data_IF_760725519212
#
_entry.id   IF_760725519212
#
_cell.length_a   1.000
_cell.length_b   1.000
_cell.length_c   1.000
_cell.angle_alpha   90.00
_cell.angle_beta   90.00
_cell.angle_gamma   90.00
#
_symmetry.space_group_name_H-M   'P 1'
#
loop_
_entity.id
_entity.type
_entity.pdbx_description
1 polymer ?
#
# COMPACT_ATOMS: atom_id res chain seq x y z
N UNK A 1 -25.59 -25.51 50.07
CA UNK A 1 -25.45 -24.45 48.74
C UNK A 1 -24.60 -22.71 49.05
N UNK A 2 -23.53 -22.88 49.16
CA UNK A 2 -22.97 -21.73 48.86
C UNK A 2 -22.06 -21.43 47.81
N UNK A 3 -22.48 -21.86 46.42
CA UNK A 3 -22.13 -21.79 45.35
C UNK A 3 -22.34 -20.30 44.38
N UNK A 4 -23.12 -19.65 44.77
CA UNK A 4 -23.86 -18.24 44.00
C UNK A 4 -22.93 -17.02 44.24
N UNK A 5 -22.55 -17.13 45.24
CA UNK A 5 -21.91 -15.62 45.95
C UNK A 5 -20.75 -15.38 45.34
N UNK A 6 -19.62 -16.29 44.91
CA UNK A 6 -18.65 -16.50 44.38
C UNK A 6 -18.27 -15.75 43.22
N UNK A 7 -19.56 -16.40 42.57
CA UNK A 7 -19.62 -16.17 41.05
C UNK A 7 -19.81 -14.43 40.33
N UNK A 8 -20.39 -13.68 41.69
CA UNK A 8 -20.73 -12.47 41.48
C UNK A 8 -19.29 -11.15 41.93
N UNK A 9 -18.31 -11.55 42.63
CA UNK A 9 -16.86 -11.13 42.84
C UNK A 9 -16.04 -10.72 42.09
N UNK A 10 -16.24 -12.04 41.14
CA UNK A 10 -15.65 -12.21 39.87
C UNK A 10 -15.79 -11.35 38.67
N UNK A 11 -16.79 -10.84 38.48
CA UNK A 11 -17.58 -10.00 37.72
C UNK A 11 -17.53 -8.13 37.94
N UNK A 12 -17.07 -8.08 39.82
CA UNK A 12 -17.18 -6.77 39.93
C UNK A 12 -15.10 -6.25 39.37
N UNK A 13 -14.82 -7.43 39.71
CA UNK A 13 -12.83 -7.46 39.57
C UNK A 13 -12.57 -6.81 38.24
N UNK A 14 -13.34 -7.71 37.15
CA UNK A 14 -13.01 -7.38 35.72
C UNK A 14 -13.56 -5.90 35.23
N UNK A 15 -14.25 -5.18 35.66
CA UNK A 15 -14.77 -3.56 35.13
C UNK A 15 -13.51 -3.03 35.56
N UNK A 16 -13.01 -3.09 36.32
CA UNK A 16 -11.75 -2.03 36.65
C UNK A 16 -10.44 -1.92 36.61
N UNK A 17 -10.09 -3.26 35.49
CA UNK A 17 -9.45 -3.21 34.48
C UNK A 17 -9.60 -2.28 33.27
N UNK A 18 -10.20 -1.58 33.17
CA UNK A 18 -10.41 -0.23 31.97
C UNK A 18 -9.15 0.72 32.17
N UNK A 19 -8.02 0.31 32.09
CA UNK A 19 -6.70 0.09 31.49
C UNK A 19 -6.58 1.85 31.00
N UNK A 20 -6.61 2.80 31.03
CA UNK A 20 -6.73 3.97 30.18
C UNK A 20 -5.70 3.57 29.00
N UNK A 21 -6.33 3.29 28.09
CA UNK A 21 -5.50 3.33 26.69
C UNK A 21 -4.88 5.10 26.51
N UNK A 22 -3.25 5.02 26.54
CA UNK A 22 -2.97 6.40 26.31
C UNK A 22 -3.37 6.66 25.25
N UNK A 23 -4.51 7.85 25.39
CA UNK A 23 -4.96 8.87 24.11
C UNK A 23 -4.09 9.08 22.68
N UNK A 24 -4.98 8.18 22.11
CA UNK A 24 -4.12 8.53 21.04
C UNK A 24 -3.52 9.26 20.29
N UNK A 25 -2.91 9.73 19.66
CA UNK A 25 -1.74 11.14 19.75
C UNK A 25 -3.19 11.71 18.67
N UNK A 26 -4.22 12.84 19.17
CA UNK A 26 -4.93 13.51 18.86
C UNK A 26 -4.66 14.12 17.14
N UNK A 27 -3.35 14.70 16.89
CA UNK A 27 -2.76 14.70 15.73
C UNK A 27 -2.51 14.13 14.45
N UNK A 28 -2.81 12.49 14.86
CA UNK A 28 -2.76 11.18 13.69
C UNK A 28 -3.69 10.99 12.50
N UNK A 29 -5.03 11.35 13.20
CA UNK A 29 -6.02 11.33 12.17
C UNK A 29 -6.14 12.14 11.31
N UNK A 30 -5.83 13.57 11.27
CA UNK A 30 -5.74 14.75 10.45
C UNK A 30 -4.11 14.39 9.60
N UNK A 31 -2.97 14.07 10.68
CA UNK A 31 -2.09 13.74 9.32
C UNK A 31 -2.35 13.05 8.61
N UNK A 32 -2.48 11.51 8.94
CA UNK A 32 -2.80 10.25 8.33
C UNK A 32 -3.66 10.49 7.00
N UNK A 33 -5.26 11.50 7.00
CA UNK A 33 -5.54 11.97 5.87
C UNK A 33 -5.11 13.16 5.30
N UNK A 34 -4.58 14.53 5.09
CA UNK A 34 -3.83 15.36 4.86
C UNK A 34 -2.36 14.52 3.52
N UNK A 35 -1.76 13.57 4.83
CA UNK A 35 -0.21 12.80 3.99
C UNK A 35 -0.65 11.74 2.65
N UNK A 36 -2.12 11.34 2.95
CA UNK A 36 -2.61 10.32 2.08
C UNK A 36 -3.46 11.31 0.82
N UNK A 37 -3.99 12.36 1.03
CA UNK A 37 -4.34 12.93 0.18
C UNK A 37 -3.21 14.18 -0.40
N UNK A 38 -2.15 14.86 0.46
CA UNK A 38 -0.93 15.01 -0.47
C UNK A 38 -0.07 13.98 -1.59
N UNK A 39 -0.18 12.69 -1.09
CA UNK A 39 0.48 12.08 -1.28
C UNK A 39 -0.71 11.21 -3.15
N UNK A 40 -1.18 11.45 -2.78
CA UNK A 40 -2.54 11.26 -3.86
C UNK A 40 -2.42 12.65 -5.06
N UNK A 41 -2.04 13.34 -4.61
CA UNK A 41 -2.39 15.04 -5.39
C UNK A 41 -1.09 15.07 -6.09
N UNK A 42 0.49 14.96 -4.99
CA UNK A 42 1.36 14.88 -5.96
C UNK A 42 1.47 14.01 -6.99
N UNK A 43 1.17 12.33 -6.74
CA UNK A 43 1.40 11.35 -7.90
C UNK A 43 0.78 12.12 -9.16
N UNK A 44 -0.59 12.56 -8.96
CA UNK A 44 -1.62 13.11 -10.01
C UNK A 44 -1.02 14.00 -11.20
N UNK A 45 -0.40 15.25 -10.13
CA UNK A 45 0.15 16.35 -10.23
C UNK A 45 1.41 15.70 -11.61
N UNK A 46 2.11 14.61 -10.74
CA UNK A 46 3.37 14.17 -11.96
C UNK A 46 2.96 13.83 -12.95
N UNK A 47 2.04 12.67 -12.81
CA UNK A 47 1.44 12.21 -13.86
C UNK A 47 1.18 13.25 -15.13
N UNK A 48 -0.03 14.16 -14.45
CA UNK A 48 -0.51 15.68 -15.14
C UNK A 48 0.88 16.60 -15.97
N UNK A 49 1.65 16.76 -15.64
CA UNK A 49 3.11 17.06 -15.74
C UNK A 49 3.64 16.54 -16.81
N UNK A 50 3.51 14.98 -16.80
CA UNK A 50 4.08 14.28 -17.75
C UNK A 50 3.26 14.31 -19.12
N UNK A 51 1.83 14.07 -18.71
CA UNK A 51 0.80 14.28 -20.06
C UNK A 51 1.29 15.60 -20.78
N UNK A 52 1.50 16.93 -20.39
CA UNK A 52 1.52 18.17 -20.86
C UNK A 52 3.17 17.86 -21.42
N UNK A 53 3.50 17.15 -21.47
CA UNK A 53 5.15 16.87 -22.33
C UNK A 53 6.39 18.00 -21.27
N UNK A 54 5.92 18.25 -19.78
CA UNK A 54 6.47 19.45 -19.39
C UNK A 54 7.28 18.82 -18.35
N UNK A 55 8.37 17.84 -19.17
CA UNK A 55 9.32 16.81 -18.55
C UNK A 55 10.74 17.84 -18.39
N UNK A 56 11.03 17.03 -17.40
CA UNK A 56 12.39 17.72 -16.84
C UNK A 56 13.43 19.02 -17.61
N UNK A 57 12.78 20.04 -16.96
CA UNK A 57 13.65 21.05 -16.52
C UNK A 57 14.02 20.81 -15.42
N UNK A 58 15.25 21.16 -14.86
CA UNK A 58 16.42 20.31 -13.56
C UNK A 58 15.45 21.00 -12.21
N UNK A 59 15.05 22.05 -11.99
CA UNK A 59 13.91 22.01 -10.99
C UNK A 59 12.52 21.21 -10.97
N UNK A 60 11.84 20.82 -12.11
CA UNK A 60 10.89 19.93 -11.73
C UNK A 60 11.07 18.19 -11.84
N UNK A 61 12.54 17.99 -11.97
CA UNK A 61 13.18 16.94 -12.16
C UNK A 61 13.10 15.63 -10.87
N UNK A 62 13.12 16.59 -9.59
CA UNK A 62 12.57 16.07 -7.68
C UNK A 62 11.18 15.63 -8.04
N UNK A 63 10.35 16.10 -8.86
CA UNK A 63 9.19 15.73 -8.48
C UNK A 63 8.81 14.42 -8.17
N UNK A 64 9.33 13.69 -9.21
CA UNK A 64 9.11 12.30 -9.26
C UNK A 64 9.71 11.24 -7.98
N UNK A 65 11.39 11.83 -7.82
CA UNK A 65 11.44 10.88 -6.42
C UNK A 65 10.97 11.47 -4.99
N UNK A 66 10.70 12.72 -4.93
CA UNK A 66 10.00 13.35 -3.63
C UNK A 66 8.35 12.79 -3.58
N UNK A 67 7.62 12.38 -4.77
CA UNK A 67 6.43 11.92 -5.00
C UNK A 67 6.54 10.19 -4.54
N UNK A 68 7.32 9.46 -4.80
CA UNK A 68 7.68 8.33 -4.05
C UNK A 68 8.32 8.28 -2.97
N UNK A 69 8.80 8.76 -2.39
CA UNK A 69 9.36 8.90 -1.13
C UNK A 69 8.17 9.53 -0.07
N UNK A 70 7.37 10.27 -1.12
CA UNK A 70 6.43 10.84 0.32
C UNK A 70 5.20 9.58 0.40
N UNK A 71 4.64 9.48 -1.06
CA UNK A 71 3.58 7.95 -0.90
C UNK A 71 4.29 7.16 -0.06
N UNK A 72 5.35 6.67 0.05
CA UNK A 72 6.13 5.36 0.80
C UNK A 72 5.69 6.06 2.71
N UNK A 73 5.92 7.36 2.81
CA UNK A 73 5.91 7.68 4.25
C UNK A 73 4.63 7.56 4.71
N UNK A 74 4.03 8.37 3.35
CA UNK A 74 2.23 8.69 3.52
C UNK A 74 1.84 7.31 3.64
N UNK A 75 2.34 6.02 3.29
CA UNK A 75 1.61 4.91 3.37
C UNK A 75 2.02 4.27 4.74
N UNK A 76 2.64 4.41 5.45
CA UNK A 76 3.10 4.23 6.98
C UNK A 76 2.33 5.06 8.11
N UNK A 77 2.20 6.25 7.56
CA UNK A 77 1.45 7.04 8.50
C UNK A 77 0.19 7.13 8.42
N UNK A 78 -0.75 6.00 7.20
CA UNK A 78 -2.22 5.86 6.79
C UNK A 78 -2.08 4.07 8.04
N UNK A 79 -1.06 3.78 8.27
CA UNK A 79 -1.29 2.08 8.86
C UNK A 79 -0.64 2.33 10.37
N UNK A 80 -0.01 3.85 10.73
CA UNK A 80 -0.04 4.07 12.10
C UNK A 80 -1.84 4.05 13.09
N UNK A 81 -2.79 4.82 11.64
CA UNK A 81 -4.21 4.61 12.34
C UNK A 81 -4.72 3.29 13.25
N UNK A 82 -4.04 2.36 12.88
CA UNK A 82 -4.31 0.85 12.72
C UNK A 82 -3.77 -0.03 13.59
N UNK A 83 -2.12 0.20 13.95
CA UNK A 83 -1.21 -0.60 14.28
C UNK A 83 -0.77 0.89 15.04
N UNK A 84 0.04 0.17 16.55
CA UNK A 84 1.05 1.04 17.52
C UNK A 84 1.97 1.50 16.76
N UNK A 85 2.60 2.66 16.66
CA UNK A 85 3.49 3.48 16.30
C UNK A 85 5.00 2.52 15.88
N UNK A 86 5.09 1.52 16.87
CA UNK A 86 6.45 0.61 16.81
C UNK A 86 6.24 -0.74 15.64
N UNK A 87 4.92 -1.01 15.77
CA UNK A 87 4.53 -1.90 14.77
C UNK A 87 3.88 -1.27 13.35
N UNK A 88 4.20 -0.53 13.16
CA UNK A 88 3.68 0.24 11.73
C UNK A 88 5.20 1.13 11.17
N UNK A 89 5.84 1.33 11.84
CA UNK A 89 7.49 1.81 11.70
C UNK A 89 8.36 0.31 11.19
N UNK A 90 7.95 -0.36 12.39
CA UNK A 90 9.29 -2.08 12.27
C UNK A 90 8.12 -2.52 10.86
N UNK A 91 7.11 -2.74 10.53
CA UNK A 91 6.52 -3.21 9.37
C UNK A 91 7.25 -2.41 8.32
N UNK A 92 7.20 -0.86 8.18
CA UNK A 92 7.55 0.10 6.57
C UNK A 92 9.11 0.21 6.86
N UNK A 93 9.83 -0.28 7.90
CA UNK A 93 11.32 -0.31 7.83
C UNK A 93 11.84 -1.79 7.42
N UNK A 94 10.83 -3.08 7.85
CA UNK A 94 11.49 -4.04 6.89
C UNK A 94 11.23 -4.49 5.40
N UNK A 95 9.98 -3.69 4.95
CA UNK A 95 9.42 -3.59 3.76
C UNK A 95 10.62 -2.73 2.72
N UNK A 96 11.27 -1.79 3.56
CA UNK A 96 11.88 -0.62 3.02
C UNK A 96 13.52 -1.45 2.69
N UNK A 97 14.22 -1.91 3.54
CA UNK A 97 15.27 -2.93 3.92
C UNK A 97 15.06 -4.14 2.65
N UNK A 98 14.34 -4.79 2.78
CA UNK A 98 13.99 -5.91 1.87
C UNK A 98 14.23 -5.72 0.24
N UNK A 99 13.04 -4.89 0.22
CA UNK A 99 13.27 -3.85 -1.14
C UNK A 99 14.28 -3.73 -2.00
N UNK A 100 15.23 -2.87 -0.85
CA UNK A 100 16.41 -2.23 -0.93
C UNK A 100 17.42 -3.57 -1.63
N UNK A 101 17.49 -4.83 -0.48
CA UNK A 101 18.01 -5.51 -0.54
C UNK A 101 17.48 -6.63 -2.06
N UNK A 102 16.50 -6.27 -2.66
CA UNK A 102 16.37 -7.33 -3.62
C UNK A 102 16.12 -6.53 -4.88
N UNK A 103 16.43 -5.17 -4.71
CA UNK A 103 16.63 -4.32 -6.27
C UNK A 103 18.43 -4.05 -6.02
N UNK A 104 19.15 -4.32 -5.23
CA UNK A 104 20.26 -4.48 -5.31
C UNK A 104 20.96 -5.81 -5.68
N UNK A 105 20.58 -6.58 -5.16
CA UNK A 105 20.88 -7.87 -5.64
C UNK A 105 20.43 -8.18 -7.18
N UNK A 106 19.32 -7.61 -7.54
CA UNK A 106 19.47 -7.92 -9.12
C UNK A 106 20.29 -6.80 -9.64
N UNK A 107 20.83 -5.22 -9.68
CA UNK A 107 21.47 -4.83 -10.18
C UNK A 107 22.79 -5.01 -9.66
N UNK A 108 22.75 -5.83 -8.80
CA UNK A 108 24.70 -6.32 -9.14
C UNK A 108 24.80 -8.05 -9.72
N UNK A 109 23.63 -8.49 -9.35
CA UNK A 109 23.86 -9.84 -10.07
C UNK A 109 22.70 -10.62 -11.16
N UNK A 110 21.98 -9.46 -11.26
CA UNK A 110 20.97 -9.74 -12.44
C UNK A 110 19.97 -10.91 -11.68
N UNK A 111 20.07 -11.30 -10.59
CA UNK A 111 19.20 -12.30 -9.68
C UNK A 111 18.54 -11.54 -8.79
N UNK A 112 16.98 -11.53 -8.12
CA UNK A 112 16.00 -12.59 -8.98
C UNK A 112 15.25 -11.61 -10.29
N UNK A 113 15.56 -10.41 -10.39
CA UNK A 113 14.67 -9.65 -11.26
C UNK A 113 15.19 -9.60 -12.79
N UNK A 114 16.19 -9.86 -13.13
CA UNK A 114 17.34 -9.61 -14.35
C UNK A 114 18.08 -8.70 -14.48
N UNK A 115 18.92 -8.55 -15.14
CA UNK A 115 19.87 -7.50 -15.09
C UNK A 115 19.55 -5.85 -15.58
N UNK A 116 19.08 -5.67 -14.59
CA UNK A 116 18.51 -4.19 -14.27
C UNK A 116 19.74 -2.93 -14.36
N UNK A 117 19.56 -2.00 -15.18
CA UNK A 117 20.30 -0.58 -15.43
C UNK A 117 19.12 0.64 -14.80
N UNK A 118 19.57 0.83 -13.28
CA UNK A 118 18.72 1.89 -13.07
C UNK A 118 19.35 3.49 -13.27
N UNK A 119 18.60 4.45 -13.29
CA UNK A 119 19.01 5.56 -14.03
C UNK A 119 19.30 6.77 -12.61
N UNK A 120 20.33 7.70 -12.91
CA UNK A 120 20.57 8.36 -11.89
C UNK A 120 18.84 9.45 -11.46
N UNK A 121 18.24 9.59 -12.47
CA UNK A 121 16.58 10.29 -12.36
C UNK A 121 15.58 10.30 -11.19
N UNK A 122 15.78 9.07 -10.38
CA UNK A 122 15.18 8.89 -9.36
C UNK A 122 15.95 9.27 -8.46
N UNK A 123 16.72 9.88 -7.78
CA UNK A 123 17.47 10.22 -7.24
C UNK A 123 18.67 9.87 -7.22
N UNK A 124 19.63 9.80 -5.89
CA UNK A 124 20.75 9.31 -5.04
C UNK A 124 20.65 8.11 -5.11
N UNK A 125 21.68 7.50 -5.37
CA UNK A 125 22.16 6.67 -5.47
C UNK A 125 22.12 5.46 -4.01
N UNK A 126 22.02 4.76 -3.53
CA UNK A 126 22.39 3.69 -2.22
C UNK A 126 23.82 2.91 -2.80
N UNK A 127 24.50 3.02 -2.22
CA UNK A 127 26.06 2.16 -2.54
C UNK A 127 26.32 2.41 -4.30
N UNK A 128 25.74 3.15 -5.19
CA UNK A 128 25.91 3.43 -6.29
C UNK A 128 25.19 2.81 -7.68
N UNK A 129 24.08 1.95 -6.84
CA UNK A 129 23.72 0.60 -7.24
C UNK A 129 22.38 1.34 -7.43
N UNK A 130 21.15 1.55 -6.19
CA UNK A 130 19.93 1.32 -6.09
C UNK A 130 19.11 2.55 -5.80
N UNK A 131 18.51 3.58 -6.76
CA UNK A 131 17.80 5.30 -6.37
C UNK A 131 16.98 4.93 -4.89
N UNK A 132 17.50 5.39 -4.20
CA UNK A 132 17.02 5.89 -2.78
C UNK A 132 15.53 5.53 -2.27
N UNK A 133 14.68 6.08 -3.56
CA UNK A 133 13.67 6.37 -3.73
C UNK A 133 12.91 4.90 -3.56
N UNK A 134 13.15 4.45 -4.41
CA UNK A 134 12.70 3.31 -4.95
C UNK A 134 12.12 2.09 -4.21
N UNK A 135 12.74 2.07 -2.83
CA UNK A 135 12.86 1.08 -1.87
C UNK A 135 11.29 1.99 -1.10
N UNK A 136 10.76 2.99 -1.22
CA UNK A 136 9.93 3.74 -0.81
C UNK A 136 8.81 3.39 -1.49
N UNK A 137 8.95 3.33 -2.59
CA UNK A 137 8.14 3.32 -4.14
C UNK A 137 7.34 2.10 -3.49
N UNK A 138 8.31 0.94 -3.89
CA UNK A 138 8.26 -0.44 -2.77
C UNK A 138 7.33 -0.53 -2.03
N UNK A 139 7.24 0.75 -1.11
CA UNK A 139 6.78 0.09 0.24
C UNK A 139 5.48 0.88 0.29
N UNK A 140 5.33 1.89 -0.42
CA UNK A 140 3.76 2.53 -0.63
C UNK A 140 3.09 1.24 -1.15
N UNK A 141 3.35 0.95 -2.76
CA UNK A 141 2.70 0.19 -3.34
C UNK A 141 2.37 -1.21 -2.69
N UNK A 142 3.43 -1.71 -1.38
CA UNK A 142 2.54 -3.41 -0.94
C UNK A 142 1.89 -2.54 0.34
N UNK A 143 2.29 -1.55 1.30
CA UNK A 143 1.79 -1.24 2.29
C UNK A 143 0.11 -0.68 1.87
N UNK A 144 0.00 0.07 0.89
CA UNK A 144 -1.16 0.25 -0.13
C UNK A 144 -2.23 -1.11 -0.48
N UNK A 145 -1.42 -1.70 -1.20
CA UNK A 145 -2.05 -2.96 -1.90
C UNK A 145 -2.96 -3.77 -0.88
N UNK A 146 -1.80 -4.28 0.77
CA UNK A 146 -2.10 -4.57 2.19
C UNK A 146 -3.54 -3.85 2.55
N UNK A 147 -4.08 -2.54 2.13
CA UNK A 147 -4.86 -2.18 2.95
C UNK A 147 -6.07 -2.20 2.03
N UNK A 148 -5.74 -2.08 0.66
CA UNK A 148 -6.64 -2.34 -0.27
C UNK A 148 -7.04 -4.08 -0.01
N UNK A 149 -6.64 -4.77 -0.09
CA UNK A 149 -6.77 -5.91 0.06
C UNK A 149 -7.77 -6.43 1.17
N UNK A 150 -7.54 -5.97 1.96
CA UNK A 150 -8.18 -5.79 3.36
C UNK A 150 -9.75 -5.76 3.35
N UNK A 151 -9.80 -4.46 2.28
CA UNK A 151 -11.12 -3.71 1.83
C UNK A 151 -11.92 -4.91 1.52
N UNK A 152 -11.19 -5.34 0.19
CA UNK A 152 -11.64 -6.08 -1.11
C UNK A 152 -12.68 -7.95 -0.11
N UNK A 153 -11.37 -8.02 0.82
CA UNK A 153 -11.39 -9.36 1.16
C UNK A 153 -12.60 -9.26 3.10
N UNK A 154 -13.42 -7.72 2.79
CA UNK A 154 -13.97 -7.97 4.14
C UNK A 154 -15.31 -8.76 4.64
N UNK A 155 -15.58 -9.11 3.25
CA UNK A 155 -16.90 -10.69 3.37
C UNK A 155 -16.38 -11.60 3.83
N UNK A 156 -15.20 -12.01 3.53
CA UNK A 156 -14.18 -13.04 4.22
C UNK A 156 -13.46 -13.04 5.26
N UNK A 157 -13.62 -12.06 6.15
CA UNK A 157 -12.62 -11.83 7.55
C UNK A 157 -13.07 -12.94 8.44
N UNK A 158 -13.82 -13.58 8.71
CA UNK A 158 -14.29 -14.69 9.47
C UNK A 158 -13.71 -16.13 8.90
N UNK A 159 -13.33 -15.98 8.26
CA UNK A 159 -12.79 -17.17 7.56
C UNK A 159 -10.97 -17.84 8.71
N UNK A 160 -11.01 -19.03 8.26
CA UNK A 160 -9.96 -19.34 9.35
C UNK A 160 -8.43 -19.09 8.58
N UNK A 161 -8.73 -18.83 7.28
CA UNK A 161 -7.20 -18.95 6.67
C UNK A 161 -7.29 -17.50 5.48
N UNK A 162 -8.16 -16.38 6.26
CA UNK A 162 -8.25 -15.01 6.12
C UNK A 162 -6.73 -14.41 6.10
N UNK A 163 -5.60 -14.78 6.95
CA UNK A 163 -4.14 -13.90 6.78
C UNK A 163 -3.83 -14.50 5.21
N UNK A 164 -3.83 -16.14 5.17
CA UNK A 164 -3.09 -16.63 3.61
C UNK A 164 -4.07 -16.02 2.59
N UNK A 165 -5.10 -15.53 2.60
CA UNK A 165 -6.20 -14.66 1.31
C UNK A 165 -5.15 -12.83 1.39
N UNK A 166 -5.07 -12.56 2.82
CA UNK A 166 -5.13 -11.51 2.80
C UNK A 166 -3.38 -10.98 2.18
N UNK A 167 -2.10 -11.99 2.65
CA UNK A 167 -1.29 -11.69 1.91
C UNK A 167 -1.36 -12.00 0.39
N UNK A 168 -1.87 -13.23 -0.05
CA UNK A 168 -1.77 -13.44 -1.48
C UNK A 168 -3.01 -12.51 -2.66
N UNK A 169 -3.83 -11.88 -1.79
CA UNK A 169 -4.52 -10.80 -2.52
C UNK A 169 -3.75 -9.44 -2.70
N UNK A 170 -2.77 -9.39 -1.50
CA UNK A 170 -2.12 -7.95 -1.36
C UNK A 170 -0.51 -7.91 -2.21
N UNK A 171 -0.33 -9.25 -2.93
CA UNK A 171 1.06 -9.40 -3.43
C UNK A 171 0.31 -9.73 -5.07
N UNK A 172 -1.01 -10.15 -5.04
CA UNK A 172 -1.14 -10.08 -6.25
C UNK A 172 -1.45 -8.66 -6.81
N UNK A 173 -2.28 -7.26 -6.08
CA UNK A 173 -2.78 -6.27 -6.16
C UNK A 173 -1.15 -5.57 -6.32
N UNK A 174 0.09 -6.12 -5.56
CA UNK A 174 1.39 -5.22 -6.24
C UNK A 174 1.68 -5.63 -7.34
N UNK A 175 2.16 -7.19 -7.99
CA UNK A 175 1.86 -7.59 -9.02
C UNK A 175 1.10 -6.61 -9.89
N UNK A 176 -0.20 -6.42 -9.80
CA UNK A 176 -0.63 -5.52 -10.80
C UNK A 176 -0.27 -3.81 -10.83
N UNK A 177 -0.18 -3.55 -9.97
CA UNK A 177 0.36 -1.89 -9.68
C UNK A 177 2.16 -2.10 -10.50
N UNK A 178 2.78 -3.57 -10.56
CA UNK A 178 4.07 -3.37 -11.06
C UNK A 178 3.54 -3.59 -12.35
N UNK A 179 2.56 -3.85 -13.34
CA UNK A 179 2.44 -3.62 -14.51
C UNK A 179 2.02 -2.83 -14.92
N UNK A 180 1.56 -1.83 -14.41
CA UNK A 180 1.43 -0.37 -14.29
C UNK A 180 2.69 0.80 -14.05
N UNK A 181 3.65 0.36 -13.62
CA UNK A 181 4.84 0.94 -13.06
C UNK A 181 6.08 0.49 -14.50
N UNK A 182 6.29 -0.42 -14.95
CA UNK A 182 7.12 -1.09 -16.00
C UNK A 182 7.06 -0.32 -17.08
N UNK A 183 6.28 -0.65 -17.90
CA UNK A 183 6.05 0.78 -19.02
C UNK A 183 6.66 1.92 -18.75
N UNK A 184 5.65 2.53 -17.77
CA UNK A 184 5.79 4.13 -17.60
C UNK A 184 7.63 3.93 -17.18
N UNK A 185 7.97 3.77 -16.16
CA UNK A 185 9.51 3.16 -15.52
C UNK A 185 10.49 3.07 -16.95
N UNK A 186 10.39 2.25 -18.04
CA UNK A 186 11.08 2.09 -18.56
C UNK A 186 11.23 2.76 -20.18
N UNK A 187 9.69 3.34 -20.70
CA UNK A 187 9.24 4.38 -21.67
C UNK A 187 9.66 5.73 -21.52
N UNK A 188 8.58 6.17 -20.13
CA UNK A 188 8.30 7.32 -19.51
C UNK A 188 8.98 7.60 -18.41
N UNK A 189 9.04 7.49 -17.33
CA UNK A 189 10.19 7.82 -16.53
C UNK A 189 11.61 7.43 -16.93
N UNK A 190 12.33 6.75 -17.98
CA UNK A 190 13.23 6.23 -17.56
C UNK A 190 14.21 6.22 -16.41
N UNK A 191 13.71 5.30 -15.44
CA UNK A 191 13.90 4.93 -14.20
C UNK A 191 14.85 3.99 -14.45
N UNK A 192 14.82 2.59 -14.89
CA UNK A 192 15.42 1.90 -15.45
C UNK A 192 15.32 1.35 -16.57
N UNK A 193 16.47 0.49 -17.00
CA UNK A 193 16.25 -0.38 -18.42
C UNK A 193 16.58 -1.59 -17.87
N UNK A 194 16.05 -2.33 -19.04
CA UNK A 194 16.25 -3.76 -19.31
C UNK A 194 17.14 -3.86 -20.31
N UNK A 195 18.45 -4.39 -20.31
CA UNK A 195 19.01 -4.42 -21.40
C UNK A 195 19.01 -6.00 -22.11
N UNK A 196 18.79 -6.53 -21.61
CA UNK A 196 18.17 -8.20 -22.00
C UNK A 196 16.76 -8.80 -22.36
N UNK A 197 16.36 -7.30 -22.06
CA UNK A 197 14.44 -7.72 -22.38
C UNK A 197 14.46 -8.61 -23.95
N UNK A 198 13.54 -9.44 -24.12
CA UNK A 198 13.12 -9.74 -25.02
C UNK A 198 12.58 -8.86 -25.99
N UNK A 199 12.96 -8.28 -27.52
CA UNK A 199 12.42 -7.52 -28.25
C UNK A 199 10.98 -7.70 -28.12
N UNK A 200 10.69 -9.50 -28.79
CA UNK A 200 8.98 -9.33 -29.61
C UNK A 200 7.79 -10.45 -27.95
N UNK A 201 8.58 -9.82 -26.91
CA UNK A 201 7.56 -10.44 -25.85
C UNK A 201 7.69 -9.85 -24.77
N UNK A 202 8.16 -7.81 -24.81
CA UNK A 202 8.05 -7.40 -23.59
C UNK A 202 6.51 -7.09 -23.20
N UNK A 203 6.42 -6.10 -21.97
CA UNK A 203 5.65 -5.77 -21.39
C UNK A 203 5.65 -4.06 -21.27
N UNK A 204 5.92 -3.59 -22.49
CA UNK A 204 6.18 -1.81 -22.54
C UNK A 204 7.97 -1.84 -22.13
N UNK A 205 8.23 -2.89 -22.40
CA UNK A 205 10.44 -2.80 -22.38
C UNK A 205 10.88 -4.01 -21.36
N UNK A 206 9.84 -3.75 -20.26
CA UNK A 206 10.05 -4.96 -19.30
C UNK A 206 9.66 -6.90 -19.93
N UNK A 207 10.70 -7.55 -19.20
CA UNK A 207 10.43 -8.74 -19.17
C UNK A 207 8.99 -9.31 -18.90
N UNK A 208 8.36 -10.04 -19.40
CA UNK A 208 7.05 -10.71 -18.56
C UNK A 208 7.75 -11.22 -17.55
N UNK A 209 8.34 -12.11 -16.91
CA UNK A 209 9.06 -12.54 -16.05
C UNK A 209 9.09 -11.63 -14.65
N UNK A 210 9.25 -10.42 -15.12
CA UNK A 210 9.47 -9.16 -14.16
C UNK A 210 8.31 -9.21 -13.09
N UNK A 211 7.04 -9.30 -13.45
CA UNK A 211 5.78 -9.52 -13.24
C UNK A 211 5.71 -11.02 -12.04
N UNK A 212 6.21 -12.10 -12.43
CA UNK A 212 6.34 -12.71 -11.63
C UNK A 212 7.19 -12.88 -10.36
N UNK A 213 8.33 -11.89 -10.88
CA UNK A 213 9.24 -12.00 -9.81
C UNK A 213 9.00 -10.72 -8.50
N UNK A 214 8.01 -9.83 -8.81
CA UNK A 214 7.52 -8.91 -8.49
C UNK A 214 6.30 -9.57 -7.35
N UNK A 215 5.63 -10.34 -8.08
CA UNK A 215 4.69 -11.13 -7.09
C UNK A 215 5.23 -12.21 -6.22
N UNK A 216 6.61 -13.01 -6.12
CA UNK A 216 7.01 -13.57 -5.52
C UNK A 216 7.63 -12.49 -4.29
N UNK A 217 8.47 -11.68 -4.83
CA UNK A 217 9.33 -10.48 -3.66
C UNK A 217 8.12 -10.32 -3.19
N UNK A 218 7.11 -9.99 -3.65
CA UNK A 218 5.56 -9.47 -2.72
C UNK A 218 5.30 -10.35 -1.73
N UNK A 219 5.11 -11.21 -1.85
CA UNK A 219 4.39 -12.09 -1.14
C UNK A 219 5.31 -12.69 0.38
N UNK A 220 7.26 -12.58 -0.60
CA UNK A 220 8.01 -13.00 0.86
C UNK A 220 8.53 -11.42 1.63
N UNK A 221 8.08 -10.45 1.20
CA UNK A 221 8.19 -9.37 2.14
C UNK A 221 7.18 -9.28 2.93
N UNK A 222 5.71 -9.49 2.46
CA UNK A 222 4.52 -9.23 3.08
C UNK A 222 4.71 -10.14 4.15
N UNK A 223 4.80 -11.50 4.18
CA UNK A 223 5.59 -12.74 4.79
C UNK A 223 6.07 -12.20 6.05
N UNK A 224 7.20 -11.42 5.63
CA UNK A 224 8.03 -11.31 6.53
C UNK A 224 7.61 -10.60 7.77
N UNK A 225 7.08 -9.05 6.55
CA UNK A 225 6.26 -8.04 7.65
C UNK A 225 5.55 -8.48 8.28
N UNK A 226 4.75 -9.25 7.95
CA UNK A 226 3.41 -10.37 8.73
C UNK A 226 3.98 -9.73 10.68
N UNK A 227 4.73 -10.23 10.98
CA UNK A 227 5.06 -10.43 12.32
C UNK A 227 4.92 -8.85 12.91
N UNK A 228 5.27 -7.81 12.23
CA UNK A 228 4.66 -6.37 12.67
C UNK A 228 3.73 -5.85 12.22
N UNK A 229 3.16 -6.62 11.01
CA UNK A 229 1.44 -5.94 10.33
C UNK A 229 -0.02 -6.86 10.97
N UNK A 230 -0.01 -7.67 12.10
CA UNK A 230 -0.73 -7.98 12.54
C UNK A 230 -0.77 -7.64 13.88
N UNK A 231 -1.72 -7.01 14.55
CA UNK A 231 -2.39 -6.13 15.98
C UNK A 231 -2.14 -7.28 16.85
N UNK A 232 -1.34 -7.55 17.51
CA UNK A 232 -1.38 -8.20 18.83
C UNK A 232 -2.67 -7.95 19.60
N UNK A 233 -3.21 -6.53 19.66
CA UNK A 233 -4.50 -6.41 20.32
C UNK A 233 -5.36 -5.46 19.08
N UNK A 234 -6.95 -5.64 19.34
CA UNK A 234 -7.35 -5.73 18.52
C UNK A 234 -7.87 -4.27 18.78
N UNK A 235 -7.76 -3.18 17.84
CA UNK A 235 -8.14 -2.08 17.74
C UNK A 235 -8.94 -1.73 17.15
N UNK A 236 -10.04 -1.45 17.26
CA UNK A 236 -11.42 -0.63 16.18
C UNK A 236 -10.79 0.33 15.89
N UNK A 237 -10.82 -0.14 14.34
CA UNK A 237 -10.29 1.14 13.47
C UNK A 237 -11.76 1.38 12.64
N UNK A 238 -12.56 2.69 12.76
CA UNK A 238 -13.09 2.67 11.41
C UNK A 238 -11.97 2.10 10.02
N UNK A 239 -13.25 1.91 9.02
CA UNK A 239 -13.13 1.80 7.86
C UNK A 239 -12.34 2.71 6.90
N UNK A 240 -10.70 2.76 6.69
CA UNK A 240 -10.43 4.13 5.53
C UNK A 240 -9.74 3.97 4.30
N UNK A 241 -10.48 4.40 3.59
CA UNK A 241 -9.88 4.58 1.92
C UNK A 241 -8.56 5.52 1.63
N UNK A 242 -8.03 6.23 2.96
CA UNK A 242 -6.62 6.61 2.60
C UNK A 242 -5.41 5.98 1.95
N UNK A 243 -5.56 4.69 2.31
CA UNK A 243 -4.25 3.69 1.31
C UNK A 243 -5.09 3.43 0.11
N UNK A 244 -6.19 3.33 -0.38
CA UNK A 244 -6.76 2.86 -1.48
C UNK A 244 -6.84 4.19 -2.10
N UNK A 245 -6.40 5.71 -1.52
CA UNK A 245 -6.32 7.23 -2.11
C UNK A 245 -4.76 6.98 -2.90
N UNK A 246 -4.27 6.83 -2.17
CA UNK A 246 -2.71 6.53 -2.55
C UNK A 246 -2.27 5.33 -3.72
N UNK A 247 -3.21 4.00 -3.39
CA UNK A 247 -2.72 3.39 -4.45
C UNK A 247 -3.44 3.76 -5.95
N UNK A 248 -4.47 3.99 -5.76
CA UNK A 248 -5.31 4.81 -7.11
C UNK A 248 -4.48 5.77 -7.74
N UNK A 249 -4.01 7.09 -6.80
CA UNK A 249 -3.02 7.81 -7.20
C UNK A 249 -2.19 7.70 -7.78
N UNK A 250 -1.31 6.90 -6.98
CA UNK A 250 0.32 5.74 -7.83
C UNK A 250 -0.52 5.23 -9.65
N UNK A 251 -1.53 4.68 -9.56
CA UNK A 251 -1.66 4.01 -10.82
C UNK A 251 -2.32 4.72 -11.93
N UNK A 252 -2.51 6.14 -11.58
CA UNK A 252 -3.57 7.39 -12.15
C UNK A 252 -1.76 8.25 -12.73
N UNK A 253 -0.96 8.58 -11.81
CA UNK A 253 0.43 8.83 -11.80
C UNK A 253 1.03 8.20 -13.19
N UNK A 254 0.98 7.01 -13.07
CA UNK A 254 1.67 6.13 -14.11
C UNK A 254 0.98 5.86 -15.42
N UNK A 255 -0.49 5.84 -15.22
CA UNK A 255 -1.35 5.70 -16.60
C UNK A 255 -1.75 7.20 -17.27
N UNK A 256 -0.78 7.96 -16.48
CA UNK A 256 -1.16 9.04 -17.35
C UNK A 256 0.25 9.88 -17.87
N UNK A 257 1.41 9.26 -17.25
CA UNK A 257 2.49 9.20 -18.35
C UNK A 257 2.78 8.63 -19.22
N UNK A 258 1.99 6.61 -19.30
CA UNK A 258 2.08 6.15 -20.16
C UNK A 258 1.18 6.68 -21.59
N UNK A 259 -0.06 7.25 -21.22
CA UNK A 259 -0.66 8.09 -22.30
C UNK A 259 -0.26 9.22 -23.01
N UNK A 260 1.19 9.94 -22.26
CA UNK A 260 1.78 10.64 -22.85
C UNK A 260 3.18 10.21 -23.43
N UNK A 261 3.39 8.74 -23.50
CA UNK A 261 4.60 8.25 -24.50
C UNK A 261 3.28 7.25 -25.33
N UNK A 262 2.18 7.32 -25.66
CA UNK A 262 1.51 6.93 -26.60
C UNK A 262 1.21 5.64 -26.74
N UNK A 263 1.44 4.80 -25.59
CA UNK A 263 1.69 3.56 -25.01
C UNK A 263 -0.05 2.86 -24.55
N UNK A 264 -0.66 2.94 -25.43
CA UNK A 264 -2.43 2.72 -25.30
C UNK A 264 -2.56 1.38 -24.74
N UNK A 265 -2.51 0.77 -25.11
CA UNK A 265 -2.12 -0.95 -24.61
C UNK A 265 -1.72 -0.71 -23.01
N UNK A 266 -1.44 -0.44 -22.94
CA UNK A 266 -0.58 -0.13 -21.21
C UNK A 266 -1.86 0.68 -20.60
N UNK A 267 -1.87 1.80 -20.66
CA UNK A 267 -3.04 2.53 -20.89
C UNK A 267 -4.37 1.78 -19.88
N UNK A 268 -4.98 1.21 -21.56
CA UNK A 268 -6.44 0.55 -21.37
C UNK A 268 -6.33 -0.86 -20.24
N UNK A 269 -5.21 -1.07 -20.02
CA UNK A 269 -4.96 -2.80 -19.01
C UNK A 269 -4.66 -1.57 -17.41
N UNK A 270 -3.91 -0.80 -17.28
CA UNK A 270 -3.80 0.22 -16.33
C UNK A 270 -5.32 0.75 -15.64
N UNK A 271 -5.48 1.13 -16.66
CA UNK A 271 -7.51 2.11 -16.37
C UNK A 271 -8.25 0.77 -16.16
N UNK A 272 -8.33 -0.23 -16.59
CA UNK A 272 -8.95 -1.32 -16.11
C UNK A 272 -8.79 -1.72 -14.77
N UNK A 273 -7.52 -2.26 -14.64
CA UNK A 273 -6.58 -2.68 -13.11
C UNK A 273 -7.30 -1.52 -12.13
N UNK A 274 -7.23 -0.17 -12.20
CA UNK A 274 -7.01 0.84 -11.66
C UNK A 274 -9.05 0.56 -10.97
N UNK A 275 -9.87 1.10 -12.47
CA UNK A 275 -11.16 0.96 -12.05
C UNK A 275 -11.51 -0.14 -11.50
N UNK A 276 -11.29 -1.64 -11.11
CA UNK A 276 -11.66 -2.63 -10.18
C UNK A 276 -11.05 -2.92 -9.28
N UNK A 277 -10.21 -2.21 -8.78
CA UNK A 277 -9.55 -2.49 -7.78
C UNK A 277 -10.19 -0.99 -7.23
N UNK A 278 -10.33 -0.43 -7.41
CA UNK A 278 -11.04 1.15 -6.66
C UNK A 278 -12.75 0.37 -7.18
N UNK A 279 -13.18 -0.26 -7.56
CA UNK A 279 -14.55 -0.94 -7.50
C UNK A 279 -15.05 -2.03 -6.52
N UNK A 280 -13.59 -2.95 -5.98
CA UNK A 280 -13.60 -3.55 -5.03
C UNK A 280 -13.62 -3.13 -4.03
N UNK A 281 -13.10 -2.48 -4.22
CA UNK A 281 -12.17 -1.20 -2.42
C UNK A 281 -13.63 -0.73 -1.82
N UNK A 282 -14.40 -0.01 -3.15
CA UNK A 282 -15.61 0.71 -2.55
C UNK A 282 -16.89 -0.17 -2.39
N UNK A 283 -16.88 -1.05 -2.63
CA UNK A 283 -18.05 -2.15 -2.26
C UNK A 283 -17.32 -2.41 -0.54
N UNK A 284 -15.88 -3.08 -0.64
CA UNK A 284 -15.75 -3.59 0.84
C UNK A 284 -16.01 -2.37 1.47
N UNK A 285 -15.69 -1.34 1.07
CA UNK A 285 -15.55 0.07 2.04
C UNK A 285 -17.72 -0.07 2.85
N UNK A 286 -18.29 0.49 1.48
CA UNK A 286 -19.58 0.49 1.49
C UNK A 286 -20.35 -0.88 2.92
N UNK A 287 -19.89 -2.21 2.98
CA UNK A 287 -20.80 -3.46 3.69
C UNK A 287 -19.69 -2.84 4.80
N UNK A 288 -18.41 -2.36 4.96
CA UNK A 288 -18.41 -1.73 6.68
C UNK A 288 -18.96 -1.03 7.11
N UNK A 289 -19.16 -0.01 6.35
CA UNK A 289 -20.42 1.31 7.40
C UNK A 289 -21.49 1.38 7.21
N UNK A 290 -22.54 -0.09 6.04
CA UNK A 290 -23.55 -0.60 6.84
C UNK A 290 -23.62 -1.64 7.97
N UNK A 291 -22.08 -2.13 8.27
CA UNK A 291 -22.36 -2.85 9.44
C UNK A 291 -21.62 -2.26 10.60
N UNK A 292 -21.69 -0.83 10.45
CA UNK A 292 -21.44 -0.06 11.82
C UNK A 292 -22.58 0.77 12.51
N UNK A 293 -23.63 1.36 11.05
CA UNK A 293 -24.38 1.76 11.07
C UNK A 293 -25.88 0.91 11.61
N UNK A 294 -25.85 -0.23 11.40
CA UNK A 294 -26.68 -1.05 12.10
C UNK A 294 -26.00 -1.35 13.48
N UNK A 295 -25.19 -1.39 13.99
CA UNK A 295 -24.42 -2.04 15.45
C UNK A 295 -24.64 -0.40 16.52
N UNK A 296 -24.74 0.95 15.63
CA UNK A 296 -25.06 2.05 16.14
C UNK A 296 -26.43 2.25 16.35
N UNK A 297 -27.49 1.55 15.62
CA UNK A 297 -29.12 1.85 15.77
C UNK A 297 -29.46 0.32 16.97
N UNK A 298 -28.87 -0.36 16.80
CA UNK A 298 -29.02 -1.63 17.61
C UNK A 298 -28.72 -1.36 19.20
N UNK A 299 -27.75 -0.78 19.48
CA UNK A 299 -27.27 0.21 20.77
C UNK A 299 -27.93 0.94 21.15
N UNK A 300 -28.63 1.95 20.35
CA UNK A 300 -29.41 3.15 20.52
C UNK A 300 -30.93 2.65 20.97
N UNK A 301 -31.47 1.75 20.34
CA UNK A 301 -32.66 0.84 20.44
C UNK A 301 -32.89 -0.18 21.73
N UNK A 302 -31.23 -0.56 21.98
CA UNK A 302 -31.47 -1.55 23.66
C UNK A 302 -31.39 -0.21 24.82
N UNK A 303 -30.76 0.67 24.73
CA UNK A 303 -30.76 2.14 25.29
C UNK A 303 -32.23 2.50 25.64
N UNK A 304 -32.74 2.48 24.85
CA UNK A 304 -34.39 3.03 24.94
C UNK A 304 -35.14 2.34 25.39
N UNK A 305 -34.93 1.14 25.38
CA UNK A 305 -35.86 -0.09 25.79
C UNK A 305 -35.76 -0.71 27.80
N UNK A 306 -34.24 0.21 27.80
CA UNK A 306 -33.53 0.02 29.12
C UNK A 306 -33.93 0.98 30.29
N UNK A 307 -34.60 2.50 29.77
CA UNK A 307 -34.95 3.21 30.72
C UNK A 307 -35.86 3.76 31.39
#
# INVERSE_FOLDING_TARGET
MPETEQQQQDTTSLSMRGGRRAPWPWWAEPASAWGAGTAAGLAVLAGLLRLAGWSVTPPLAWIEPVACAWAGVAAVLTLMRRLPLENAVGGGLTLLILSLMVCALSAHSGIPLGEIEYSPRLGPRVFGLVPLTLPFLWTAVMLTSREAARLILRPWRRDPFYGYYLVTVAAVLTALMAAIIEPYAVQAGHWWLWPKAPERFNWGGAPPGSLVVWLLAATFMLMAATVYLVPKRPIHSSPSLHPVWIWLGLGVWFILGEAGQGLWREVAVGTLIVLVVGALSWRGYQISLAAIIRRAEAAAAAEAEGG
#
